data_IF_649075739765
#
_entry.id   IF_649075739765
#
_cell.length_a   1.000
_cell.length_b   1.000
_cell.length_c   1.000
_cell.angle_alpha   90.00
_cell.angle_beta   90.00
_cell.angle_gamma   90.00
#
_symmetry.space_group_name_H-M   'P 1'
#
loop_
_entity.id
_entity.type
_entity.pdbx_description
1 polymer ?
#
# COMPACT_ATOMS: atom_id res chain seq x y z
N UNK A 1 8.89 10.83 -9.13
CA UNK A 1 9.18 10.18 -8.54
C UNK A 1 9.73 10.63 -7.12
N UNK A 2 10.86 11.40 -7.17
CA UNK A 2 11.27 11.43 -5.64
C UNK A 2 10.92 12.14 -5.23
N UNK A 3 9.59 12.75 -5.44
CA UNK A 3 8.66 14.31 -4.65
C UNK A 3 7.72 13.16 -4.22
N UNK A 4 7.09 11.90 -4.37
CA UNK A 4 6.41 11.06 -3.81
C UNK A 4 6.88 10.29 -2.32
N UNK A 5 8.00 10.08 -2.43
CA UNK A 5 8.45 9.33 -1.12
C UNK A 5 8.54 10.41 -0.26
N UNK A 6 8.65 11.46 0.31
CA UNK A 6 8.48 11.72 1.85
C UNK A 6 6.92 12.10 1.34
N UNK A 7 6.07 12.54 0.66
CA UNK A 7 4.80 12.24 0.62
C UNK A 7 3.87 10.80 1.41
N UNK A 8 4.36 9.53 0.56
CA UNK A 8 4.27 8.54 0.95
C UNK A 8 4.29 8.35 2.44
N UNK A 9 5.51 8.76 3.06
CA UNK A 9 6.27 8.35 4.43
C UNK A 9 5.32 9.33 5.23
N UNK A 10 4.80 10.45 4.89
CA UNK A 10 4.35 11.53 6.16
C UNK A 10 3.03 10.53 6.06
N UNK A 11 2.33 10.30 4.85
CA UNK A 11 0.91 9.26 5.04
C UNK A 11 1.61 8.01 5.81
N UNK A 12 2.24 6.76 5.73
CA UNK A 12 2.58 5.85 6.19
C UNK A 12 2.62 6.13 7.60
N UNK A 13 3.32 7.01 8.04
CA UNK A 13 3.50 7.41 9.38
C UNK A 13 1.78 7.83 10.16
N UNK A 14 1.12 8.86 9.39
CA UNK A 14 0.13 9.06 10.11
C UNK A 14 -0.97 7.91 10.06
N UNK A 15 -1.01 7.58 9.14
CA UNK A 15 -1.82 5.98 8.60
C UNK A 15 -1.47 4.89 9.82
N UNK A 16 -0.32 4.42 9.79
CA UNK A 16 0.28 3.97 11.05
C UNK A 16 0.39 4.21 12.63
N UNK A 17 0.11 5.49 12.86
CA UNK A 17 -0.38 6.17 14.12
C UNK A 17 -1.54 5.50 14.52
N UNK A 18 -2.24 5.94 13.84
CA UNK A 18 -4.36 5.81 13.61
C UNK A 18 -4.30 4.08 13.69
N UNK A 19 -3.94 3.27 13.08
CA UNK A 19 -4.38 2.14 12.82
C UNK A 19 -3.94 1.64 13.81
N UNK A 20 -2.61 1.94 14.19
CA UNK A 20 -1.95 0.65 15.39
C UNK A 20 -2.83 1.05 16.75
N UNK A 21 -3.25 2.42 16.77
CA UNK A 21 -3.86 2.80 18.07
C UNK A 21 -5.42 1.89 18.32
N UNK A 22 -6.07 1.68 16.73
CA UNK A 22 -7.20 1.84 16.57
C UNK A 22 -7.34 -0.23 16.88
N UNK A 23 -6.08 -0.93 16.36
CA UNK A 23 -5.99 -2.11 16.50
C UNK A 23 -5.89 -2.71 17.83
N UNK A 24 -5.45 -1.89 18.55
CA UNK A 24 -5.03 -2.06 19.96
C UNK A 24 -4.18 -3.37 20.31
N UNK A 25 -2.57 -3.33 19.04
CA UNK A 25 -1.35 -3.77 19.12
C UNK A 25 -0.85 -3.72 20.02
N UNK A 26 0.38 -4.38 20.53
CA UNK A 26 1.15 -4.76 21.46
C UNK A 26 2.33 -3.32 21.52
N UNK A 27 2.05 -3.22 22.05
CA UNK A 27 2.98 -1.99 22.10
C UNK A 27 4.20 -2.07 22.15
N UNK A 28 5.32 -2.54 21.62
CA UNK A 28 6.27 -2.62 21.57
C UNK A 28 7.30 -1.85 20.38
N UNK A 29 8.18 -0.90 20.87
CA UNK A 29 8.64 -0.07 19.81
C UNK A 29 9.35 -0.75 18.47
N UNK A 30 9.94 -2.20 18.38
CA UNK A 30 10.41 -2.68 17.30
C UNK A 30 8.96 -3.06 16.60
N UNK A 31 7.90 -3.63 17.05
CA UNK A 31 6.73 -3.84 16.13
C UNK A 31 6.55 -2.77 15.17
N UNK A 32 5.82 -1.62 16.30
CA UNK A 32 5.67 -0.08 15.34
C UNK A 32 6.65 0.51 14.45
N UNK A 33 7.58 0.07 14.76
CA UNK A 33 8.81 0.23 13.34
C UNK A 33 8.20 -0.91 12.31
N UNK A 34 7.99 -1.76 12.30
CA UNK A 34 8.39 -2.77 11.40
C UNK A 34 7.18 -2.57 10.81
N UNK A 35 5.50 -2.56 11.62
CA UNK A 35 4.76 -2.00 11.36
C UNK A 35 4.42 -0.64 10.30
N UNK A 36 4.98 0.14 10.78
CA UNK A 36 4.92 1.61 9.68
C UNK A 36 6.16 1.18 8.59
N UNK A 37 6.97 0.65 8.63
CA UNK A 37 7.84 0.21 7.47
C UNK A 37 7.07 -0.54 6.14
N UNK A 38 6.73 -1.41 7.31
CA UNK A 38 5.72 -2.64 5.63
C UNK A 38 4.58 -1.59 5.26
N UNK A 39 4.10 -0.76 5.75
CA UNK A 39 2.86 -0.05 5.48
C UNK A 39 3.19 0.86 4.45
N UNK A 40 4.81 1.43 4.76
CA UNK A 40 4.98 2.46 4.15
C UNK A 40 6.06 1.84 2.82
N UNK A 41 6.26 0.81 2.52
CA UNK A 41 6.60 -0.10 1.29
C UNK A 41 5.31 -0.50 0.23
N UNK A 42 4.63 -1.02 1.05
CA UNK A 42 3.01 -1.22 0.43
C UNK A 42 2.30 -0.03 -0.26
N UNK A 43 2.05 1.11 0.71
CA UNK A 43 2.18 2.26 -0.25
C UNK A 43 3.06 2.96 -1.25
N UNK A 44 4.18 2.65 -0.95
CA UNK A 44 5.05 3.13 -2.18
C UNK A 44 4.83 2.06 -3.72
N UNK A 45 4.58 0.75 -3.28
CA UNK A 45 4.52 -0.18 -4.42
C UNK A 45 2.72 0.04 -5.38
N UNK A 46 2.24 0.72 -4.22
CA UNK A 46 0.83 0.82 -5.01
C UNK A 46 0.73 2.04 -5.82
N UNK A 47 1.52 3.13 -5.04
CA UNK A 47 1.62 4.45 -6.08
C UNK A 47 2.65 4.12 -7.09
N UNK A 48 3.93 3.39 -7.21
CA UNK A 48 4.62 3.23 -8.35
C UNK A 48 3.82 2.77 -9.36
N UNK A 49 3.19 1.66 -9.01
CA UNK A 49 1.99 0.55 -9.82
C UNK A 49 1.16 1.44 -10.97
N UNK A 50 0.31 2.40 -9.62
CA UNK A 50 -0.57 2.99 -10.07
C UNK A 50 0.06 4.21 -11.45
N UNK A 51 1.22 4.78 -11.39
CA UNK A 51 1.91 5.38 -12.37
C UNK A 51 2.38 4.82 -13.70
N UNK A 52 2.81 3.19 -13.13
CA UNK A 52 3.33 2.25 -14.24
C UNK A 52 1.75 2.43 -14.94
N UNK A 53 0.94 2.23 -14.32
CA UNK A 53 -0.54 1.53 -15.10
C UNK A 53 -1.06 3.08 -16.13
N UNK A 54 -1.19 3.97 -15.83
CA UNK A 54 -1.48 5.39 -16.10
C UNK A 54 -0.79 5.77 -17.52
N UNK A 55 1.47 5.11 -17.01
CA UNK A 55 1.95 5.70 -18.04
C UNK A 55 1.36 4.98 -19.70
N UNK A 56 0.68 3.57 -18.94
CA UNK A 56 0.93 2.59 -20.29
C UNK A 56 -0.67 2.57 -21.30
N UNK A 57 -1.50 3.32 -20.76
CA UNK A 57 -3.16 3.72 -21.04
C UNK A 57 -3.09 5.10 -21.35
N UNK A 58 -3.62 4.94 -22.80
CA UNK A 58 -4.25 6.62 -23.23
C UNK A 58 -5.37 6.81 -22.67
N UNK A 59 -5.75 5.99 -21.55
CA UNK A 59 -7.14 7.64 -21.14
C UNK A 59 -7.03 6.69 -19.40
N UNK A 60 -7.47 7.86 -18.60
CA UNK A 60 -7.49 7.54 -17.38
C UNK A 60 -8.67 6.57 -16.88
N UNK A 61 -9.59 6.65 -17.84
CA UNK A 61 -10.92 5.59 -16.91
C UNK A 61 -10.20 4.20 -17.58
N UNK A 62 -9.43 3.74 -18.86
CA UNK A 62 -8.66 2.18 -18.69
C UNK A 62 -8.08 2.28 -17.66
N UNK A 63 -7.23 3.56 -17.46
CA UNK A 63 -5.91 3.34 -16.16
C UNK A 63 -6.83 2.45 -14.67
N UNK A 64 -8.04 3.40 -14.46
CA UNK A 64 -8.67 3.28 -13.06
C UNK A 64 -9.14 1.56 -12.95
N UNK A 65 -9.90 0.93 -14.28
CA UNK A 65 -10.37 -0.08 -14.28
C UNK A 65 -8.94 -1.08 -14.71
N UNK A 66 -8.12 -1.36 -15.12
CA UNK A 66 -6.85 -1.73 -14.96
C UNK A 66 -6.26 -2.19 -13.68
N UNK A 67 -5.99 -0.76 -12.87
CA UNK A 67 -5.27 -0.97 -11.75
C UNK A 67 -6.44 -1.50 -10.40
N UNK A 68 -7.46 -1.43 -10.94
CA UNK A 68 -8.28 -1.92 -10.06
C UNK A 68 -8.71 -3.76 -9.46
N UNK A 69 -8.33 -4.23 -10.91
CA UNK A 69 -8.18 -5.01 -11.46
C UNK A 69 -6.85 -6.00 -10.78
N UNK A 70 -5.94 -5.63 -11.30
CA UNK A 70 -4.58 -5.26 -10.69
C UNK A 70 -3.93 -5.87 -8.97
N UNK A 71 -4.94 -4.73 -8.40
CA UNK A 71 -4.72 -4.60 -6.92
C UNK A 71 -5.56 -5.44 -6.43
N UNK A 72 -6.95 -6.09 -7.09
CA UNK A 72 -8.18 -6.83 -6.48
C UNK A 72 -6.83 -8.52 -6.67
N UNK A 73 -6.40 -8.71 -7.78
CA UNK A 73 -5.66 -10.37 -8.02
C UNK A 73 -4.93 -10.38 -6.96
N UNK A 74 -3.79 -9.37 -6.77
CA UNK A 74 -2.28 -8.75 -5.92
C UNK A 74 -3.43 -9.21 -4.10
N UNK A 75 -4.56 -8.73 -3.75
CA UNK A 75 -4.92 -9.17 -2.85
C UNK A 75 -5.73 -10.44 -2.52
N UNK A 76 -6.29 -10.83 -3.86
CA UNK A 76 -6.61 -12.41 -3.34
C UNK A 76 -5.33 -13.57 -3.27
N UNK A 77 -4.59 -13.35 -3.47
CA UNK A 77 -3.11 -14.13 -3.27
C UNK A 77 -2.43 -13.65 -2.14
N UNK A 78 -2.50 -12.93 -2.02
CA UNK A 78 -2.09 -12.10 -0.26
C UNK A 78 -1.74 -12.90 0.90
N UNK A 79 -2.67 -14.18 1.16
CA UNK A 79 -2.84 -15.76 1.49
C UNK A 79 -3.36 -15.04 2.92
N UNK A 80 -4.29 -13.91 2.87
CA UNK A 80 -5.37 -13.39 3.51
C UNK A 80 -6.83 -14.56 3.29
N UNK A 81 -7.46 -14.22 2.14
CA UNK A 81 -8.45 -14.75 1.90
C UNK A 81 -8.50 -16.09 1.07
N UNK A 82 -7.41 -16.57 0.33
CA UNK A 82 -6.81 -17.29 0.21
C UNK A 82 -5.82 -18.07 0.70
N UNK A 83 -6.25 -19.21 1.67
CA UNK A 83 -4.95 -19.59 2.66
C UNK A 83 -3.64 -20.07 1.42
N UNK A 84 -2.51 -19.69 1.33
CA UNK A 84 -1.52 -20.95 0.64
C UNK A 84 -1.48 -21.85 0.71
N UNK A 85 -0.83 -22.80 0.19
CA UNK A 85 -0.64 -23.99 0.82
C UNK A 85 0.63 -23.66 1.78
#
# INVERSE_FOLDING_TARGET
VVIELPYVFVQAVIYGIITYSTVYFYGSAYKIFWYIFTMFMTLLYYTYLGMMVIALTPSVNVASILQSLFNTTLTLFAGFLIPGP
#
